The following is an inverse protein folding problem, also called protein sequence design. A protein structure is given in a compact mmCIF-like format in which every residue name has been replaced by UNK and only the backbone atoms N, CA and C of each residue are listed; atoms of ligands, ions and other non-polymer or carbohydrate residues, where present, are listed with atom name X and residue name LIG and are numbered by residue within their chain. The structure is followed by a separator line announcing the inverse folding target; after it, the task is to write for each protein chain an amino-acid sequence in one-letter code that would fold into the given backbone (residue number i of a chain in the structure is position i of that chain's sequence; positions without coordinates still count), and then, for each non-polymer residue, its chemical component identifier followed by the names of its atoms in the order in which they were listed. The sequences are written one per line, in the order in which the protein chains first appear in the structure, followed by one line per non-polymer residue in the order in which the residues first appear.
data_IF_704947701430
#
_entry.id   IF_704947701430
#
_cell.length_a   1.000
_cell.length_b   1.000
_cell.length_c   1.000
_cell.angle_alpha   90.00
_cell.angle_beta   90.00
_cell.angle_gamma   90.00
#
_symmetry.space_group_name_H-M   'P 1'
#
loop_
_entity.id
_entity.type
_entity.pdbx_description
1 polymer ?
#
# COMPACT_ATOMS: atom_id res chain seq x y z
N UNK A 1 36.21 -13.23 31.67
CA UNK A 1 36.65 -13.83 30.71
C UNK A 1 35.47 -13.07 29.57
N UNK A 2 35.99 -13.23 28.00
CA UNK A 2 35.30 -12.51 27.08
C UNK A 2 34.41 -14.14 26.26
N UNK A 3 33.09 -13.78 25.54
CA UNK A 3 32.45 -14.81 25.37
C UNK A 3 31.61 -14.29 24.28
N UNK A 4 31.21 -14.98 23.19
CA UNK A 4 30.18 -14.38 21.91
C UNK A 4 29.53 -15.21 21.83
N UNK A 5 28.19 -14.50 21.27
CA UNK A 5 26.85 -15.07 21.35
C UNK A 5 26.76 -14.87 19.48
N UNK A 6 26.42 -15.71 19.13
CA UNK A 6 25.71 -16.13 17.60
C UNK A 6 24.22 -15.26 17.23
N UNK A 7 24.24 -14.34 16.60
CA UNK A 7 23.23 -13.66 16.09
C UNK A 7 23.18 -13.67 14.77
N UNK A 8 21.65 -14.10 14.46
CA UNK A 8 21.12 -13.69 13.49
C UNK A 8 20.49 -12.29 12.97
N UNK A 9 21.03 -11.77 12.00
CA UNK A 9 20.61 -10.58 11.37
C UNK A 9 20.18 -10.82 9.38
N UNK A 10 18.43 -10.16 9.75
CA UNK A 10 17.46 -10.35 8.48
C UNK A 10 18.57 -9.13 7.40
N UNK A 11 18.96 -9.63 6.23
CA UNK A 11 19.43 -9.12 5.36
C UNK A 11 18.71 -8.67 4.15
N UNK A 12 18.31 -8.01 3.62
CA UNK A 12 17.61 -7.24 1.99
C UNK A 12 18.44 -7.47 1.12
N UNK A 13 19.03 -8.19 0.38
CA UNK A 13 20.10 -7.88 -1.02
C UNK A 13 19.67 -6.81 -2.27
N UNK A 14 18.28 -6.61 -2.03
CA UNK A 14 17.63 -5.83 -3.29
C UNK A 14 17.33 -4.65 -2.92
N UNK A 15 17.90 -4.14 -1.15
CA UNK A 15 17.58 -3.03 -1.02
C UNK A 15 15.99 -2.48 -0.82
N UNK A 16 15.31 -1.63 -1.80
CA UNK A 16 14.06 -0.93 -1.63
C UNK A 16 13.42 -1.81 -2.56
N UNK A 17 13.68 -2.64 -3.24
CA UNK A 17 12.52 -3.77 -4.06
C UNK A 17 11.57 -4.36 -3.53
N UNK A 18 10.82 -4.30 -4.05
CA UNK A 18 9.42 -4.28 -3.27
C UNK A 18 8.73 -3.97 -1.21
N UNK A 19 10.05 -3.20 -1.42
CA UNK A 19 9.65 -2.90 0.38
C UNK A 19 8.21 -2.82 0.45
N UNK A 20 7.37 -2.39 0.44
CA UNK A 20 6.05 -2.31 0.92
C UNK A 20 5.22 -3.77 1.15
N UNK A 21 6.06 -4.69 -0.08
CA UNK A 21 4.99 -6.32 0.24
C UNK A 21 6.22 -6.83 1.07
N UNK A 22 7.70 -6.84 1.17
CA UNK A 22 8.37 -7.88 1.67
C UNK A 22 8.29 -7.14 3.48
N UNK A 23 7.86 -6.15 4.15
CA UNK A 23 8.18 -5.62 4.98
C UNK A 23 9.51 -5.80 5.56
N UNK A 24 9.90 -6.04 6.85
CA UNK A 24 11.02 -5.83 7.48
C UNK A 24 11.07 -6.37 8.98
N UNK A 25 11.96 -6.95 9.28
CA UNK A 25 12.12 -7.37 10.55
C UNK A 25 12.82 -6.34 11.68
N UNK A 26 12.64 -6.46 12.80
CA UNK A 26 13.25 -5.92 14.04
C UNK A 26 14.40 -6.05 14.51
N UNK A 27 15.14 -5.68 15.33
CA UNK A 27 16.35 -6.21 16.07
C UNK A 27 15.78 -7.61 16.93
N UNK A 28 14.58 -7.65 16.91
CA UNK A 28 13.91 -9.08 17.77
C UNK A 28 13.43 -9.95 17.41
N UNK A 29 14.11 -9.98 15.53
CA UNK A 29 13.31 -11.05 15.05
C UNK A 29 11.84 -10.93 14.36
N UNK A 30 11.52 -10.28 15.23
CA UNK A 30 9.79 -9.82 14.99
C UNK A 30 9.74 -8.88 13.15
N UNK A 31 8.86 -9.25 12.66
CA UNK A 31 8.33 -9.04 11.35
C UNK A 31 7.71 -8.20 11.51
N UNK A 32 7.77 -6.68 10.58
CA UNK A 32 6.76 -5.46 10.86
C UNK A 32 6.72 -5.08 9.42
N UNK A 33 4.83 -5.12 8.81
CA UNK A 33 4.74 -5.05 7.83
C UNK A 33 4.86 -5.93 6.78
N UNK A 34 4.10 -6.11 5.53
CA UNK A 34 4.65 -7.03 4.55
C UNK A 34 4.14 -8.29 4.62
N UNK A 35 5.31 -8.86 3.92
CA UNK A 35 5.18 -10.63 4.43
C UNK A 35 6.06 -11.17 5.37
N UNK A 36 6.78 -10.14 6.12
CA UNK A 36 8.25 -10.29 7.33
C UNK A 36 6.55 -9.94 8.58
N UNK A 37 5.71 -9.06 8.57
CA UNK A 37 4.80 -9.46 9.70
C UNK A 37 3.72 -10.55 9.45
N UNK A 38 3.02 -10.65 8.30
CA UNK A 38 1.85 -11.97 8.00
C UNK A 38 2.65 -13.43 8.02
N UNK A 39 3.77 -13.49 8.04
CA UNK A 39 4.53 -14.68 7.87
C UNK A 39 5.19 -15.10 9.14
N UNK A 40 5.35 -14.12 9.85
CA UNK A 40 6.40 -13.62 11.05
C UNK A 40 6.63 -15.75 11.63
N UNK A 41 5.66 -15.92 12.41
CA UNK A 41 5.34 -17.64 12.78
C UNK A 41 6.01 -18.44 11.95
N UNK A 42 6.36 -18.57 10.38
CA UNK A 42 6.68 -19.03 9.26
C UNK A 42 8.08 -18.58 9.42
N UNK A 43 8.34 -17.55 9.13
CA UNK A 43 9.82 -17.09 8.94
C UNK A 43 10.88 -17.37 9.94
N UNK A 44 10.09 -16.81 11.11
CA UNK A 44 11.00 -17.54 12.35
C UNK A 44 10.76 -18.85 12.70
N UNK A 45 11.83 -19.50 13.04
CA UNK A 45 12.19 -20.92 13.89
C UNK A 45 11.78 -20.67 15.48
N UNK A 46 11.90 -21.76 15.80
CA UNK A 46 12.37 -21.45 17.15
C UNK A 46 13.23 -21.76 17.81
N UNK A 47 13.86 -20.54 18.90
CA UNK A 47 14.67 -20.66 19.17
C UNK A 47 15.47 -21.67 20.20
N UNK A 48 16.82 -21.96 19.85
CA UNK A 48 17.40 -22.92 20.66
C UNK A 48 17.42 -22.57 22.24
N UNK A 49 17.61 -23.59 23.44
CA UNK A 49 17.87 -23.40 24.51
C UNK A 49 18.88 -24.08 24.80
N UNK A 50 19.60 -23.32 26.05
CA UNK A 50 20.86 -23.69 26.64
C UNK A 50 20.63 -24.01 28.26
N UNK A 51 20.29 -24.73 28.73
CA UNK A 51 20.60 -24.65 30.04
C UNK A 51 21.00 -25.92 31.40
N UNK A 52 21.12 -25.67 32.25
CA UNK A 52 22.31 -26.24 32.76
C UNK A 52 21.96 -26.48 34.72
N UNK A 53 22.37 -27.62 35.08
CA UNK A 53 22.07 -27.45 36.85
C UNK A 53 23.55 -28.17 37.37
N UNK A 54 23.68 -27.82 38.54
CA UNK A 54 24.84 -28.65 38.88
C UNK A 54 24.25 -29.97 39.79
N UNK A 55 24.80 -31.00 39.36
CA UNK A 55 24.24 -32.16 39.90
C UNK A 55 25.30 -32.43 41.34
N UNK A 56 24.48 -33.59 42.20
CA UNK A 56 25.18 -33.90 43.48
C UNK A 56 26.56 -33.39 43.70
N UNK A 57 27.38 -33.87 42.31
CA UNK A 57 28.90 -34.27 42.81
C UNK A 57 29.70 -32.82 42.20
N UNK A 58 28.64 -31.76 42.10
CA UNK A 58 28.94 -30.19 41.61
C UNK A 58 29.42 -30.06 40.12
N UNK A 59 28.86 -31.46 39.57
CA UNK A 59 29.42 -31.39 37.89
C UNK A 59 28.07 -30.66 37.25
N UNK A 60 28.46 -29.90 36.59
CA UNK A 60 27.84 -29.19 35.43
C UNK A 60 27.07 -30.00 34.01
N UNK A 61 25.75 -30.23 34.26
CA UNK A 61 25.18 -31.13 33.72
C UNK A 61 24.45 -30.07 32.49
N UNK A 62 24.72 -30.12 31.39
CA UNK A 62 23.87 -29.41 30.29
C UNK A 62 22.56 -30.26 29.76
N UNK A 63 21.78 -29.26 28.98
CA UNK A 63 20.72 -29.75 28.39
C UNK A 63 20.46 -28.88 27.24
N UNK A 64 20.72 -28.79 25.80
CA UNK A 64 20.50 -28.23 24.56
C UNK A 64 19.61 -29.17 23.98
N UNK A 65 18.98 -27.66 24.27
CA UNK A 65 17.74 -27.63 22.76
C UNK A 65 17.83 -27.03 21.60
N UNK A 66 18.07 -27.75 20.89
CA UNK A 66 18.66 -27.07 19.23
C UNK A 66 17.64 -26.13 18.66
N UNK A 67 18.44 -25.12 18.16
CA UNK A 67 17.20 -23.94 17.62
C UNK A 67 16.67 -24.94 16.38
N UNK A 68 15.58 -24.62 15.72
CA UNK A 68 14.74 -25.28 14.21
C UNK A 68 14.31 -23.90 13.71
N UNK A 69 15.39 -24.03 12.35
CA UNK A 69 15.33 -23.02 11.40
C UNK A 69 13.69 -22.76 10.98
N UNK A 70 13.11 -21.24 10.01
CA UNK A 70 12.15 -21.11 10.21
C UNK A 70 12.16 -21.79 8.42
N UNK A 71 10.62 -21.42 7.99
CA UNK A 71 10.49 -21.64 6.25
C UNK A 71 10.92 -20.73 5.52
N UNK A 72 11.38 -21.16 3.93
CA UNK A 72 11.38 -20.45 3.07
C UNK A 72 9.60 -19.94 2.35
N UNK A 73 9.44 -18.73 2.01
CA UNK A 73 8.38 -18.34 0.98
C UNK A 73 8.80 -17.75 -0.13
N UNK A 74 8.26 -18.60 -1.03
CA UNK A 74 7.96 -18.34 -1.98
C UNK A 74 7.06 -16.98 -2.96
N UNK A 75 6.76 -15.57 -3.06
CA UNK A 75 6.41 -15.10 -3.82
C UNK A 75 5.64 -15.33 -5.26
N UNK A 76 5.26 -14.54 -5.48
CA UNK A 76 5.08 -14.74 -7.35
C UNK A 76 4.99 -13.27 -7.60
N UNK A 77 5.74 -12.36 -6.99
CA UNK A 77 6.95 -11.24 -7.26
C UNK A 77 7.96 -11.39 -8.50
N UNK A 78 7.58 -11.05 -9.74
CA UNK A 78 8.96 -11.31 -10.82
C UNK A 78 9.48 -9.89 -9.82
N UNK A 79 11.24 -9.70 -9.57
CA UNK A 79 11.69 -8.69 -9.54
C UNK A 79 12.36 -8.04 -10.68
N UNK A 80 12.56 -8.44 -12.08
CA UNK A 80 12.06 -7.56 -13.39
C UNK A 80 11.55 -6.25 -13.47
N UNK A 81 10.00 -7.30 -13.61
CA UNK A 81 8.69 -6.55 -13.62
C UNK A 81 8.66 -5.12 -12.23
N UNK A 82 8.82 -5.84 -10.89
CA UNK A 82 8.72 -4.99 -9.94
C UNK A 82 9.58 -3.51 -9.97
N UNK A 83 11.00 -4.25 -10.36
CA UNK A 83 11.77 -2.87 -10.68
C UNK A 83 11.48 -2.01 -11.98
N UNK A 84 11.15 -2.68 -13.02
CA UNK A 84 10.33 -1.67 -14.04
C UNK A 84 9.34 -1.01 -13.33
N UNK A 85 8.53 -1.18 -12.56
CA UNK A 85 7.01 -0.41 -12.10
C UNK A 85 7.69 0.55 -10.89
N UNK A 86 8.78 0.31 -10.38
CA UNK A 86 8.95 1.13 -9.09
C UNK A 86 9.83 2.26 -10.22
N UNK A 87 10.63 1.85 -10.98
CA UNK A 87 11.58 3.03 -12.11
C UNK A 87 10.34 3.76 -12.76
N UNK A 88 9.44 3.20 -13.12
CA UNK A 88 8.68 4.43 -13.52
C UNK A 88 7.87 4.94 -12.46
N UNK A 89 7.24 4.59 -11.84
CA UNK A 89 6.64 5.34 -10.77
C UNK A 89 7.36 6.35 -9.84
N UNK A 90 8.81 6.32 -9.63
CA UNK A 90 10.19 7.46 -9.43
C UNK A 90 10.08 8.24 -10.74
N UNK A 91 10.37 7.82 -12.10
CA UNK A 91 10.13 8.95 -12.66
C UNK A 91 8.93 9.81 -12.82
N UNK A 92 8.17 9.20 -12.92
CA UNK A 92 6.69 10.17 -12.63
C UNK A 92 6.67 11.25 -11.40
N UNK A 93 6.99 10.60 -10.40
CA UNK A 93 7.27 11.56 -9.36
C UNK A 93 8.20 12.66 -9.74
N UNK A 94 9.58 12.27 -10.03
CA UNK A 94 9.98 13.65 -10.59
C UNK A 94 10.05 14.49 -11.37
N UNK A 95 8.88 13.89 -12.87
CA UNK A 95 8.53 14.46 -13.23
C UNK A 95 7.34 15.67 -13.01
N UNK A 96 6.94 15.37 -12.08
CA UNK A 96 5.68 15.82 -11.55
C UNK A 96 6.07 16.72 -10.34
N UNK A 97 7.62 16.50 -9.85
CA UNK A 97 7.77 17.43 -8.44
C UNK A 97 7.61 18.50 -8.48
N UNK A 98 6.99 19.83 -7.53
CA UNK A 98 6.61 20.68 -7.73
C UNK A 98 5.87 21.17 -8.55
N UNK A 99 4.95 20.63 -9.52
CA UNK A 99 4.38 21.15 -10.61
C UNK A 99 3.14 21.63 -9.85
N UNK A 100 2.22 21.15 -9.13
CA UNK A 100 1.10 21.51 -8.58
C UNK A 100 1.14 21.90 -6.94
N UNK A 101 1.94 21.43 -5.97
CA UNK A 101 1.93 21.90 -4.82
C UNK A 101 4.34 21.99 -4.22
N UNK A 102 4.80 22.44 -4.00
CA UNK A 102 6.29 22.06 -2.96
C UNK A 102 6.34 20.26 -3.10
N UNK A 103 7.25 19.91 -3.56
CA UNK A 103 7.93 18.47 -2.75
C UNK A 103 7.20 17.22 -3.89
N UNK A 104 6.87 16.72 -3.81
CA UNK A 104 6.72 15.28 -4.63
C UNK A 104 5.77 15.36 -5.53
N UNK A 105 5.72 14.73 -6.68
CA UNK A 105 4.55 14.81 -7.72
C UNK A 105 3.53 14.30 -7.68
N UNK A 106 3.57 13.30 -6.49
CA UNK A 106 2.23 12.93 -5.81
C UNK A 106 2.24 12.42 -4.69
N UNK A 107 1.12 12.62 -3.77
CA UNK A 107 1.52 12.29 -1.93
C UNK A 107 1.83 10.78 -2.19
N UNK A 108 1.14 10.32 -3.15
CA UNK A 108 1.20 8.55 -3.61
C UNK A 108 1.06 8.08 -4.57
N UNK A 109 1.89 7.38 -5.36
CA UNK A 109 1.57 6.78 -6.76
C UNK A 109 1.35 5.11 -6.24
N UNK A 110 0.77 3.94 -6.95
CA UNK A 110 0.56 2.92 -6.63
C UNK A 110 0.65 1.77 -8.12
N UNK A 111 1.05 1.36 -8.13
CA UNK A 111 0.60 -0.17 -9.54
C UNK A 111 0.87 -1.41 -8.99
N UNK A 112 -0.60 -2.41 -9.78
CA UNK A 112 -0.53 -3.86 -9.51
C UNK A 112 -0.48 -4.16 -10.98
N UNK A 113 0.67 -5.31 -10.43
CA UNK A 113 0.54 -5.65 -12.08
C UNK A 113 -0.29 -7.73 -11.67
N UNK A 114 -1.30 -7.59 -12.43
CA UNK A 114 -1.38 -9.16 -11.91
C UNK A 114 -1.69 -9.97 -13.59
N UNK A 115 -1.13 -11.70 -13.37
CA UNK A 115 -1.73 -12.19 -14.51
C UNK A 115 -2.73 -12.69 -14.32
N UNK A 116 -3.82 -12.14 -15.46
CA UNK A 116 -5.20 -12.42 -15.69
C UNK A 116 -5.71 -13.66 -15.75
N UNK A 117 -5.10 -14.98 -15.83
CA UNK A 117 -5.12 -16.51 -15.88
C UNK A 117 -5.46 -16.75 -14.48
N UNK A 118 -4.26 -16.27 -14.08
CA UNK A 118 -3.79 -17.04 -12.40
C UNK A 118 -3.93 -16.05 -11.63
N UNK A 119 -4.40 -15.15 -11.67
CA UNK A 119 -4.91 -13.86 -10.20
C UNK A 119 -3.29 -14.05 -9.59
N UNK A 120 -2.13 -14.49 -10.46
CA UNK A 120 -0.59 -14.36 -9.45
C UNK A 120 -0.21 -12.19 -9.62
N UNK A 121 0.18 -12.02 -8.32
CA UNK A 121 0.84 -10.36 -8.36
C UNK A 121 2.25 -10.57 -8.88
N UNK A 122 2.16 -10.26 -10.28
CA UNK A 122 3.85 -9.97 -10.89
C UNK A 122 4.39 -8.81 -10.19
N UNK A 123 3.96 -7.77 -9.69
CA UNK A 123 4.45 -6.33 -8.92
C UNK A 123 3.03 -5.43 -8.55
N UNK A 124 3.92 -5.41 -7.12
CA UNK A 124 2.92 -4.36 -6.32
C UNK A 124 3.98 -3.51 -5.91
N UNK A 125 3.53 -1.88 -6.51
CA UNK A 125 4.90 -1.38 -6.19
C UNK A 125 4.13 0.43 -5.42
N UNK A 126 4.50 0.71 -4.93
CA UNK A 126 4.26 2.34 -4.31
C UNK A 126 5.30 3.37 -4.44
N UNK A 127 5.36 4.71 -4.27
CA UNK A 127 6.22 5.77 -4.06
C UNK A 127 5.65 6.54 -3.39
N UNK A 128 6.06 7.41 -2.45
CA UNK A 128 7.28 7.02 -1.69
C UNK A 128 7.77 6.10 -1.46
N UNK A 129 9.35 5.21 -1.71
CA UNK A 129 9.49 3.80 -1.18
C UNK A 129 11.12 4.01 0.12
N UNK A 130 11.18 2.67 0.78
CA UNK A 130 12.26 2.93 1.40
C UNK A 130 13.21 1.37 1.86
N UNK A 131 14.37 2.10 2.16
CA UNK A 131 15.39 0.40 2.28
C UNK A 131 14.96 -0.55 3.32
N UNK A 132 15.11 -1.50 3.12
CA UNK A 132 14.66 -2.35 3.54
C UNK A 132 15.77 -3.10 4.52
N UNK A 133 17.15 -2.05 4.64
CA UNK A 133 18.16 -2.53 5.52
C UNK A 133 18.57 -1.14 6.27
N UNK A 134 17.62 0.10 5.77
CA UNK A 134 18.00 1.31 6.63
C UNK A 134 16.22 1.97 6.56
N UNK A 135 15.15 1.42 7.11
CA UNK A 135 14.13 1.24 7.49
C UNK A 135 13.69 3.01 8.28
N UNK A 136 14.62 3.22 9.10
CA UNK A 136 14.55 4.70 9.73
C UNK A 136 15.39 6.02 8.87
N UNK A 137 15.68 5.79 7.61
CA UNK A 137 16.17 6.78 7.04
C UNK A 137 15.04 7.85 6.34
N UNK A 138 15.31 9.06 6.60
CA UNK A 138 14.15 10.10 6.46
C UNK A 138 14.62 10.82 5.22
N UNK A 139 15.07 10.06 4.61
CA UNK A 139 15.28 11.28 2.89
C UNK A 139 13.96 10.83 2.14
N UNK A 140 13.22 9.52 2.53
CA UNK A 140 11.68 9.74 1.25
C UNK A 140 10.51 10.14 1.89
N UNK A 141 10.82 11.11 3.54
CA UNK A 141 9.93 12.19 4.25
C UNK A 141 9.90 13.52 3.38
N UNK A 142 11.47 13.93 3.04
CA UNK A 142 11.39 14.80 2.43
C UNK A 142 10.65 15.33 0.79
N UNK A 143 9.90 16.22 0.78
CA UNK A 143 8.64 16.48 0.13
C UNK A 143 7.39 15.36 -0.01
N UNK A 144 7.49 14.60 1.00
CA UNK A 144 5.95 13.86 1.35
C UNK A 144 5.06 14.90 2.12
N UNK A 145 3.63 14.41 2.49
CA UNK A 145 2.54 15.10 2.90
C UNK A 145 2.89 14.64 4.53
N UNK A 146 3.04 15.94 4.99
CA UNK A 146 2.99 15.40 6.91
C UNK A 146 1.80 14.98 7.52
N UNK A 147 2.20 14.03 8.59
CA UNK A 147 0.72 13.82 9.36
C UNK A 147 0.63 14.03 10.99
N UNK A 148 -0.09 14.41 11.15
CA UNK A 148 -0.06 14.31 12.21
C UNK A 148 -1.39 13.94 13.51
N UNK A 149 -1.12 13.60 14.52
CA UNK A 149 -1.98 13.27 15.52
C UNK A 149 -2.64 14.41 15.69
N UNK A 150 -4.41 14.22 15.73
CA UNK A 150 -5.49 14.98 15.79
C UNK A 150 -6.70 14.19 16.17
N UNK A 151 -7.32 14.66 17.73
CA UNK A 151 -8.34 13.96 17.99
C UNK A 151 -9.74 14.69 17.25
N UNK A 152 -10.18 13.45 16.50
CA UNK A 152 -11.56 13.78 15.98
C UNK A 152 -12.52 14.27 16.73
N UNK A 153 -13.90 14.40 16.24
CA UNK A 153 -15.34 14.92 16.94
C UNK A 153 -15.52 13.81 17.52
N UNK A 154 -15.09 12.31 17.58
CA UNK A 154 -15.69 11.55 18.67
C UNK A 154 -14.67 11.36 20.09
N UNK A 155 -13.77 11.96 19.83
CA UNK A 155 -12.28 12.34 20.95
C UNK A 155 -11.90 11.22 20.88
N UNK A 156 -11.37 10.37 19.23
CA UNK A 156 -10.45 9.44 19.12
C UNK A 156 -9.14 10.27 18.91
N UNK A 157 -7.48 10.08 18.77
CA UNK A 157 -6.67 10.55 18.20
C UNK A 157 -6.81 9.52 16.88
N UNK A 158 -6.43 10.30 15.79
CA UNK A 158 -6.70 9.46 14.19
C UNK A 158 -5.41 10.63 13.49
N UNK A 159 -4.41 9.54 12.86
CA UNK A 159 -3.60 10.26 12.28
C UNK A 159 -4.18 11.25 10.87
N UNK A 160 -3.98 12.43 11.15
CA UNK A 160 -4.73 12.94 9.68
C UNK A 160 -3.42 13.83 8.62
N UNK A 161 -3.57 13.50 7.91
CA UNK A 161 -2.18 14.82 6.37
C UNK A 161 -2.95 15.94 6.63
N UNK A 162 -1.47 16.66 6.91
CA UNK A 162 -1.63 18.13 6.53
C UNK A 162 -2.01 18.82 5.12
N UNK A 163 -1.98 19.80 5.29
CA UNK A 163 -2.12 20.63 3.94
C UNK A 163 -0.54 21.07 3.54
N UNK A 164 0.57 20.62 4.52
CA UNK A 164 2.01 21.38 4.41
C UNK A 164 2.57 19.92 4.09
N UNK A 165 3.88 19.99 3.42
CA UNK A 165 5.04 19.15 2.95
C UNK A 165 6.29 19.00 3.86
N UNK A 166 7.11 18.31 4.26
CA UNK A 166 8.15 18.00 4.87
C UNK A 166 9.58 18.49 4.05
N UNK A 167 10.00 19.76 4.97
CA UNK A 167 11.42 20.36 4.39
C UNK A 167 12.54 19.60 5.14
N UNK A 168 14.15 19.65 5.07
CA UNK A 168 15.03 19.15 5.85
C UNK A 168 14.71 19.41 7.26
N UNK A 169 14.78 20.96 7.31
CA UNK A 169 14.59 21.65 8.38
C UNK A 169 12.98 20.93 9.36
N UNK A 170 12.29 20.95 8.91
CA UNK A 170 10.94 20.05 9.65
C UNK A 170 11.24 18.43 10.27
N UNK A 171 12.17 17.71 9.03
CA UNK A 171 12.65 16.23 9.40
C UNK A 171 13.17 16.73 10.60
N UNK A 172 14.50 17.61 10.34
CA UNK A 172 15.05 17.84 11.93
C UNK A 172 15.18 18.12 13.01
N UNK A 173 13.28 18.89 13.02
CA UNK A 173 12.78 18.83 14.37
C UNK A 173 11.88 17.90 14.58
N UNK A 174 11.70 17.21 14.38
CA UNK A 174 10.94 16.16 14.65
C UNK A 174 10.83 15.33 15.98
N UNK A 175 9.90 14.96 16.75
CA UNK A 175 10.25 14.11 17.98
C UNK A 175 10.39 12.91 17.42
N UNK A 176 10.95 11.78 18.57
CA UNK A 176 10.70 10.45 17.97
C UNK A 176 9.56 9.84 17.68
N UNK A 177 8.65 10.36 18.47
CA UNK A 177 7.13 9.95 18.36
C UNK A 177 6.99 10.31 16.79
N UNK A 178 6.54 11.65 16.71
CA UNK A 178 6.37 12.28 15.31
C UNK A 178 6.91 11.56 14.09
N UNK A 179 8.62 10.93 14.57
CA UNK A 179 8.75 10.28 13.35
C UNK A 179 8.54 9.32 13.14
N UNK A 180 8.60 8.32 14.30
CA UNK A 180 7.80 7.27 14.34
C UNK A 180 6.70 6.92 13.45
N UNK A 181 5.44 8.34 13.81
CA UNK A 181 4.16 7.83 12.95
C UNK A 181 4.25 7.97 12.02
N UNK A 182 5.30 9.60 11.30
CA UNK A 182 5.56 9.32 9.83
C UNK A 182 6.28 8.47 9.18
N UNK A 183 7.14 7.89 9.55
CA UNK A 183 7.76 6.42 9.14
C UNK A 183 6.57 5.13 9.03
N UNK A 184 5.77 5.00 10.27
CA UNK A 184 4.82 3.57 10.27
C UNK A 184 4.05 4.24 9.08
N UNK A 185 3.66 5.73 8.31
CA UNK A 185 2.43 5.84 6.99
C UNK A 185 3.41 5.71 6.18
N UNK A 186 4.57 5.72 6.11
CA UNK A 186 5.52 5.42 5.08
C UNK A 186 5.51 4.05 4.77
N UNK A 187 5.80 3.32 5.86
CA UNK A 187 5.74 1.34 5.68
C UNK A 187 4.76 0.85 5.27
N UNK A 188 3.63 1.35 5.57
CA UNK A 188 2.30 0.58 4.38
C UNK A 188 2.63 1.02 3.19
N UNK A 189 1.96 -0.17 2.95
CA UNK A 189 1.53 -0.33 1.75
C UNK A 189 0.29 0.39 0.89
N UNK A 190 0.86 1.08 0.50
CA UNK A 190 -0.36 1.52 0.13
C UNK A 190 -1.36 1.65 -1.35
N UNK A 191 -0.63 0.32 -2.34
CA UNK A 191 -1.65 -0.28 -2.54
C UNK A 191 -3.16 -1.10 -2.22
N UNK A 192 -2.81 -1.23 -0.57
CA UNK A 192 -3.56 -2.05 0.08
C UNK A 192 -4.33 -2.02 1.11
N UNK A 193 -3.59 -0.32 1.83
CA UNK A 193 -4.07 0.10 2.89
C UNK A 193 -4.73 1.52 2.95
N UNK A 194 -4.68 1.90 1.60
CA UNK A 194 -5.39 3.17 1.69
C UNK A 194 -6.35 3.44 0.44
N UNK A 195 -7.33 4.05 1.09
CA UNK A 195 -8.72 4.37 0.59
C UNK A 195 -8.32 5.18 -0.65
N UNK A 196 -9.36 5.71 -1.62
CA UNK A 196 -9.67 6.42 -2.76
C UNK A 196 -10.65 6.56 -3.62
N UNK A 197 -10.82 7.63 -3.78
CA UNK A 197 -12.24 7.93 -4.73
C UNK A 197 -11.66 7.32 -5.83
N UNK A 198 -12.29 6.10 -6.59
CA UNK A 198 -12.04 5.39 -7.69
C UNK A 198 -12.83 6.13 -9.29
N UNK A 199 -13.37 7.14 -8.74
CA UNK A 199 -14.38 8.01 -10.16
C UNK A 199 -14.84 6.83 -10.56
N UNK A 200 -14.39 7.11 -12.00
CA UNK A 200 -15.12 6.36 -13.79
C UNK A 200 -14.34 5.05 -13.69
N UNK A 201 -13.39 4.79 -12.68
CA UNK A 201 -12.74 3.63 -13.12
C UNK A 201 -13.43 2.15 -12.34
N UNK A 202 -14.68 2.94 -11.35
CA UNK A 202 -15.22 1.75 -10.83
C UNK A 202 -16.67 1.44 -11.86
N UNK A 203 -16.89 2.36 -13.24
CA UNK A 203 -18.11 2.15 -13.75
C UNK A 203 -18.01 0.92 -14.55
N UNK A 204 -16.88 0.46 -15.10
CA UNK A 204 -17.02 -1.26 -15.43
C UNK A 204 -17.52 -2.23 -14.53
N UNK A 205 -17.15 -1.78 -13.01
CA UNK A 205 -17.87 -2.71 -12.23
C UNK A 205 -19.45 -2.78 -11.66
N UNK A 206 -19.33 -1.95 -11.83
CA UNK A 206 -21.16 -1.51 -12.22
C UNK A 206 -22.50 -1.96 -13.52
N UNK A 207 -21.41 -1.93 -14.31
CA UNK A 207 -22.02 -2.78 -15.35
C UNK A 207 -21.84 -4.89 -15.24
N UNK A 208 -20.72 -4.57 -15.07
CA UNK A 208 -20.44 -6.15 -14.56
C UNK A 208 -21.65 -6.75 -13.42
N UNK A 209 -21.87 -6.02 -12.35
CA UNK A 209 -22.53 -6.29 -11.07
C UNK A 209 -24.10 -6.51 -12.17
N UNK A 210 -24.84 -5.68 -13.06
CA UNK A 210 -26.07 -5.50 -13.56
C UNK A 210 -26.03 -6.44 -14.34
N UNK A 211 -24.85 -7.43 -15.39
CA UNK A 211 -25.22 -8.24 -16.70
C UNK A 211 -25.08 -9.50 -15.74
N UNK A 212 -23.92 -10.01 -14.47
CA UNK A 212 -24.25 -10.84 -13.93
C UNK A 212 -25.62 -11.11 -12.52
N UNK A 213 -26.18 -10.25 -12.57
CA UNK A 213 -27.40 -10.18 -11.86
C UNK A 213 -28.48 -10.17 -12.73
N UNK A 214 -28.22 -10.25 -14.04
CA UNK A 214 -29.20 -10.13 -15.02
C UNK A 214 -30.63 -8.76 -15.10
N UNK A 215 -30.14 -7.84 -14.46
CA UNK A 215 -30.71 -6.58 -14.60
C UNK A 215 -30.55 -5.74 -15.37
N UNK A 216 -29.45 -6.43 -16.71
CA UNK A 216 -28.98 -5.70 -18.11
C UNK A 216 -29.02 -6.90 -19.42
N UNK A 217 -29.02 -6.90 -20.29
CA UNK A 217 -28.68 -7.41 -20.89
C UNK A 217 -27.65 -7.36 -21.63
N UNK A 218 -26.94 -5.94 -21.97
CA UNK A 218 -26.29 -5.53 -22.56
C UNK A 218 -26.37 -4.86 -23.83
N UNK A 219 -27.71 -5.55 -24.07
CA UNK A 219 -28.69 -4.68 -25.56
C UNK A 219 -29.15 -2.70 -25.13
N UNK A 220 -29.34 -2.35 -23.86
CA UNK A 220 -30.11 -1.43 -23.39
C UNK A 220 -29.36 -0.21 -24.27
N UNK A 221 -30.51 0.51 -24.53
CA UNK A 221 -30.00 1.87 -24.56
C UNK A 221 -30.84 2.92 -23.39
N UNK A 222 -29.81 4.24 -22.91
CA UNK A 222 -30.48 5.34 -21.55
C UNK A 222 -30.24 6.54 -22.37
N UNK A 223 -30.93 7.13 -22.33
CA UNK A 223 -31.08 8.39 -23.02
C UNK A 223 -30.62 9.61 -22.11
N UNK A 224 -29.03 10.39 -22.09
CA UNK A 224 -28.63 11.14 -21.51
C UNK A 224 -28.73 12.45 -21.99
N UNK A 225 -29.46 13.30 -21.04
CA UNK A 225 -29.81 14.40 -21.09
C UNK A 225 -29.07 15.71 -20.45
N UNK A 226 -27.50 15.04 -19.97
CA UNK A 226 -26.58 15.92 -19.47
C UNK A 226 -26.54 16.02 -18.22
N UNK A 227 -27.62 15.50 -17.36
CA UNK A 227 -27.76 15.27 -16.18
C UNK A 227 -28.48 14.54 -15.23
N UNK A 228 -28.63 13.86 -14.13
CA UNK A 228 -29.80 13.06 -14.00
C UNK A 228 -29.66 13.46 -12.20
N UNK A 229 -31.04 13.73 -11.84
CA UNK A 229 -31.23 14.06 -9.96
C UNK A 229 -31.06 12.32 -9.62
N UNK A 230 -30.67 12.21 -8.77
CA UNK A 230 -30.21 11.15 -7.27
C UNK A 230 -30.35 12.12 -6.10
N UNK A 231 -30.77 11.49 -5.29
CA UNK A 231 -30.82 11.38 -3.90
C UNK A 231 -31.10 12.82 -3.05
N UNK A 232 -31.24 13.82 -4.36
CA UNK A 232 -31.64 15.44 -3.59
C UNK A 232 -30.42 16.29 -4.51
N UNK A 233 -29.71 15.51 -5.07
CA UNK A 233 -28.44 16.07 -5.63
C UNK A 233 -28.65 15.81 -7.53
N UNK A 234 -28.02 16.79 -7.58
CA UNK A 234 -27.72 16.64 -9.27
C UNK A 234 -26.73 16.59 -10.05
N UNK A 235 -26.27 15.67 -10.43
CA UNK A 235 -25.36 14.71 -11.08
C UNK A 235 -25.26 14.87 -12.03
N UNK A 236 -23.89 15.50 -12.72
CA UNK A 236 -23.81 15.96 -14.24
C UNK A 236 -22.70 15.23 -14.96
N UNK A 237 -23.32 14.79 -16.01
CA UNK A 237 -22.06 13.95 -17.24
C UNK A 237 -21.21 15.37 -17.96
N UNK A 238 -20.24 14.37 -17.76
CA UNK A 238 -18.78 15.33 -18.92
C UNK A 238 -19.62 16.48 -19.94
N UNK A 239 -21.01 15.54 -20.77
CA UNK A 239 -21.47 17.00 -21.71
C UNK A 239 -22.32 17.64 -21.35
N UNK A 240 -22.67 18.10 -20.10
CA UNK A 240 -23.83 18.84 -19.59
C UNK A 240 -24.14 19.94 -20.65
N UNK A 241 -23.01 20.73 -20.62
CA UNK A 241 -22.78 21.94 -21.31
C UNK A 241 -23.60 21.73 -22.70
N UNK A 242 -23.13 20.75 -23.64
CA UNK A 242 -23.59 20.48 -24.64
C UNK A 242 -25.02 19.83 -24.68
N UNK A 243 -25.61 19.65 -23.41
CA UNK A 243 -27.09 18.90 -23.68
C UNK A 243 -26.91 17.74 -23.29
N UNK A 244 -26.29 16.77 -22.87
CA UNK A 244 -25.81 15.54 -23.11
C UNK A 244 -25.58 14.34 -24.35
N UNK A 245 -24.96 13.26 -23.97
CA UNK A 245 -24.58 12.62 -25.28
C UNK A 245 -25.85 11.82 -26.05
N UNK A 246 -27.26 12.47 -25.51
CA UNK A 246 -28.15 11.70 -26.31
C UNK A 246 -28.43 10.30 -25.97
N UNK A 247 -28.88 9.28 -27.13
CA UNK A 247 -28.76 7.74 -26.64
C UNK A 247 -27.36 7.10 -26.70
N UNK A 248 -27.91 6.46 -25.53
CA UNK A 248 -26.33 5.78 -24.96
C UNK A 248 -26.49 4.02 -24.86
N UNK A 249 -26.01 3.37 -25.58
CA UNK A 249 -25.94 2.36 -25.45
C UNK A 249 -24.94 1.74 -24.21
N UNK A 250 -25.29 0.36 -23.67
CA UNK A 250 -24.55 0.08 -22.48
C UNK A 250 -22.91 -0.13 -22.77
N UNK A 251 -22.63 -0.28 -24.04
CA UNK A 251 -21.33 -0.33 -24.38
C UNK A 251 -20.40 1.32 -24.59
N UNK A 252 -21.38 2.22 -25.14
CA UNK A 252 -20.94 3.94 -25.57
C UNK A 252 -21.33 4.22 -23.87
N UNK A 253 -22.00 3.95 -22.69
CA UNK A 253 -21.70 4.06 -21.34
C UNK A 253 -20.12 4.00 -20.91
N UNK A 254 -19.36 2.93 -21.16
CA UNK A 254 -17.78 2.85 -20.84
C UNK A 254 -17.50 3.33 -21.69
N UNK A 255 -17.56 3.96 -23.17
CA UNK A 255 -16.46 4.37 -23.68
C UNK A 255 -16.54 5.47 -23.72
N UNK A 256 -17.68 5.99 -23.44
CA UNK A 256 -18.02 7.65 -23.28
C UNK A 256 -17.56 8.34 -21.62
N UNK A 257 -17.57 6.70 -20.90
CA UNK A 257 -17.88 7.34 -19.60
C UNK A 257 -19.36 7.95 -18.86
N UNK A 258 -20.54 8.14 -19.60
CA UNK A 258 -22.04 8.34 -19.05
C UNK A 258 -21.98 8.07 -17.84
N UNK A 259 -21.98 9.31 -17.11
CA UNK A 259 -22.60 9.46 -15.82
C UNK A 259 -24.10 9.24 -15.63
N UNK A 260 -24.95 9.76 -16.69
CA UNK A 260 -26.41 9.38 -16.66
C UNK A 260 -26.06 8.23 -16.92
N UNK A 261 -26.53 7.63 -18.03
CA UNK A 261 -26.35 6.12 -18.46
C UNK A 261 -25.86 5.27 -17.43
N UNK A 262 -24.71 5.53 -16.27
CA UNK A 262 -24.32 4.48 -15.52
C UNK A 262 -25.06 4.57 -14.52
N UNK A 263 -25.71 5.72 -13.99
CA UNK A 263 -26.40 5.75 -12.38
C UNK A 263 -27.82 5.08 -13.14
N UNK A 264 -28.16 5.10 -13.86
CA UNK A 264 -29.76 4.34 -14.77
C UNK A 264 -29.16 3.31 -14.57
N UNK A 265 -28.12 2.56 -15.01
CA UNK A 265 -27.42 0.86 -15.04
C UNK A 265 -27.78 0.53 -13.49
N UNK A 266 -27.26 1.59 -12.72
CA UNK A 266 -27.32 1.08 -10.96
C UNK A 266 -28.33 1.24 -10.09
N UNK A 267 -29.42 2.29 -10.76
CA UNK A 267 -30.50 1.56 -9.89
C UNK A 267 -31.52 0.43 -10.20
#
# INVERSE_FOLDING_TARGET
GVWFEEEYKRVYPNGSLAADVIGFSRADNEGQYGLEEYYNDVLNGTTGREYGYLNDDANLERTIKPAVDGNTIHSTIDANIQGIVEKYLKQFNEEHKDAVHPGNGAENVGCIIMEVNTGNILAMASYPTYDLNDTRNTDALLGSRKIEMVTNANGYDVLTKTDTYFTQEDIDALTDDELLDNLNYLWKNYCISTTYEPGSTAKPFTVAAALESGAITGNEHYQCNGSLEVGGHTIKCHSYRSGGEGDVSVQDSIAWSCNVALMKIAA
#
